data_IF_223327123307
#
_entry.id   IF_223327123307
#
_cell.length_a   1.000
_cell.length_b   1.000
_cell.length_c   1.000
_cell.angle_alpha   90.00
_cell.angle_beta   90.00
_cell.angle_gamma   90.00
#
_symmetry.space_group_name_H-M   'P 1'
#
loop_
_entity.id
_entity.type
_entity.pdbx_description
1 polymer ?
#
# COMPACT_ATOMS: atom_id res chain seq x y z
N UNK A 1 -14.48 14.69 -5.18
CA UNK A 1 -13.89 13.05 -4.96
C UNK A 1 -11.99 13.18 -5.04
N UNK A 2 -11.92 13.85 -3.88
CA UNK A 2 -10.29 14.24 -3.43
C UNK A 2 -9.90 12.80 -2.81
N UNK A 3 -10.48 11.91 -2.29
CA UNK A 3 -9.84 10.49 -1.45
C UNK A 3 -10.12 9.46 -2.88
N UNK A 4 -10.90 9.69 -3.62
CA UNK A 4 -10.44 8.75 -4.99
C UNK A 4 -9.42 8.43 -5.66
N UNK A 5 -8.96 9.37 -5.75
CA UNK A 5 -7.15 9.06 -6.47
C UNK A 5 -6.06 8.92 -5.18
N UNK A 6 -6.11 9.18 -4.08
CA UNK A 6 -5.71 8.90 -3.22
C UNK A 6 -5.97 7.10 -2.87
N UNK A 7 -7.61 6.83 -2.84
CA UNK A 7 -7.49 5.09 -2.72
C UNK A 7 -7.08 4.57 -4.08
N UNK A 8 -6.96 4.93 -5.33
CA UNK A 8 -6.48 4.28 -6.41
C UNK A 8 -5.01 4.28 -6.01
N UNK A 9 -4.29 4.98 -5.37
CA UNK A 9 -2.81 5.07 -4.86
C UNK A 9 -2.77 3.67 -4.42
N UNK A 10 -3.80 3.84 -2.82
CA UNK A 10 -2.98 2.54 -2.48
C UNK A 10 -3.64 1.56 -2.89
N UNK A 11 -4.90 0.87 -3.58
CA UNK A 11 -4.74 -0.45 -4.42
C UNK A 11 -3.40 -0.12 -5.63
N UNK A 12 -3.30 0.21 -5.86
CA UNK A 12 -2.38 0.36 -6.83
C UNK A 12 -0.74 -0.29 -6.08
N UNK A 13 -0.57 0.53 -4.82
CA UNK A 13 0.72 0.21 -4.12
C UNK A 13 0.58 -0.84 -3.62
N UNK A 14 -0.38 -1.40 -2.31
CA UNK A 14 -0.60 -2.62 -2.29
C UNK A 14 -0.92 -3.95 -3.22
N UNK A 15 -0.93 -3.74 -4.83
CA UNK A 15 -0.91 -5.01 -5.70
C UNK A 15 0.54 -4.92 -6.38
N UNK A 16 1.28 -3.78 -6.31
CA UNK A 16 2.48 -4.01 -6.73
C UNK A 16 3.45 -4.72 -5.25
N UNK A 17 3.08 -4.40 -4.25
CA UNK A 17 3.95 -5.06 -3.16
C UNK A 17 3.46 -6.71 -3.14
N UNK A 18 2.34 -7.13 -3.17
CA UNK A 18 2.11 -8.47 -3.47
C UNK A 18 2.42 -9.21 -4.81
N UNK A 19 2.65 -8.38 -5.90
CA UNK A 19 3.93 -8.95 -6.70
C UNK A 19 5.30 -8.94 -6.20
N UNK A 20 5.47 -8.21 -5.72
CA UNK A 20 6.72 -8.46 -5.04
C UNK A 20 6.94 -9.31 -4.03
N UNK A 21 6.39 -9.60 -3.53
CA UNK A 21 6.21 -10.56 -2.06
C UNK A 21 6.35 -12.10 -2.92
N UNK A 22 5.23 -12.17 -4.25
CA UNK A 22 5.09 -13.21 -4.88
C UNK A 22 6.63 -13.77 -5.65
N UNK A 23 7.82 -12.78 -5.98
CA UNK A 23 8.13 -13.47 -6.51
C UNK A 23 9.76 -13.39 -6.00
N UNK A 24 9.61 -13.27 -4.12
CA UNK A 24 10.67 -13.07 -3.41
C UNK A 24 11.54 -14.25 -3.34
N UNK A 25 11.00 -15.60 -3.29
CA UNK A 25 11.76 -16.87 -2.99
C UNK A 25 11.83 -17.17 -4.49
N UNK A 26 11.55 -16.40 -5.39
CA UNK A 26 12.16 -17.02 -6.86
C UNK A 26 13.56 -16.92 -7.32
N UNK A 27 13.91 -17.73 -8.15
CA UNK A 27 15.42 -17.43 -8.89
C UNK A 27 15.08 -16.14 -9.88
N UNK A 28 15.92 -15.27 -10.28
CA UNK A 28 16.50 -14.74 -11.01
C UNK A 28 16.24 -15.03 -12.49
N UNK A 29 15.14 -14.59 -13.15
CA UNK A 29 14.62 -15.58 -14.69
C UNK A 29 13.86 -14.18 -15.61
N UNK A 30 13.68 -14.56 -16.68
CA UNK A 30 13.19 -13.57 -17.49
C UNK A 30 11.43 -13.02 -16.91
N UNK A 31 11.03 -14.41 -16.11
CA UNK A 31 10.00 -14.16 -15.48
C UNK A 31 9.68 -13.36 -14.51
N UNK A 32 10.83 -13.13 -13.68
CA UNK A 32 11.19 -12.49 -12.06
C UNK A 32 11.22 -11.18 -12.92
N UNK A 33 11.97 -11.14 -14.01
CA UNK A 33 12.59 -9.39 -14.28
C UNK A 33 11.15 -9.04 -14.68
N UNK A 34 10.14 -9.81 -15.42
CA UNK A 34 8.43 -9.04 -16.12
C UNK A 34 8.10 -8.71 -15.28
N UNK A 35 7.94 -9.59 -13.71
CA UNK A 35 6.50 -9.32 -12.86
C UNK A 35 7.53 -8.04 -11.97
N UNK A 36 8.66 -7.99 -12.09
CA UNK A 36 9.18 -6.67 -11.14
C UNK A 36 9.12 -5.83 -12.11
N UNK A 37 9.21 -5.74 -13.37
CA UNK A 37 9.16 -4.41 -14.38
C UNK A 37 7.69 -4.00 -14.10
N UNK A 38 7.21 -4.67 -14.73
CA UNK A 38 5.39 -4.66 -14.21
C UNK A 38 5.14 -4.08 -12.53
N UNK A 39 5.96 -4.47 -11.67
CA UNK A 39 5.61 -3.58 -10.14
C UNK A 39 5.66 -2.48 -10.23
N UNK A 40 7.06 -2.00 -11.14
CA UNK A 40 7.55 -0.64 -11.13
C UNK A 40 6.59 0.01 -12.04
N UNK A 41 5.87 -0.31 -13.23
CA UNK A 41 4.77 0.82 -13.87
C UNK A 41 3.75 0.31 -13.05
N UNK A 42 3.59 -0.45 -12.36
CA UNK A 42 2.02 -0.15 -11.31
C UNK A 42 2.52 1.05 -10.05
N UNK A 43 3.65 1.23 -9.44
CA UNK A 43 4.39 2.32 -8.95
C UNK A 43 4.65 2.75 -9.11
N UNK A 44 4.75 3.30 -10.59
CA UNK A 44 4.11 4.40 -11.51
C UNK A 44 3.06 5.40 -11.66
N UNK A 45 2.25 4.23 -11.43
CA UNK A 45 0.46 4.79 -11.82
C UNK A 45 0.66 4.98 -10.41
N UNK A 46 0.40 4.09 -9.49
CA UNK A 46 0.53 4.74 -7.73
C UNK A 46 1.18 6.06 -7.60
N UNK A 47 2.19 6.56 -8.06
CA UNK A 47 3.01 8.35 -7.66
C UNK A 47 1.83 8.93 -8.45
N UNK A 48 1.51 8.78 -9.82
CA UNK A 48 0.63 9.85 -10.44
C UNK A 48 -0.44 9.78 -9.85
N UNK A 49 -1.38 8.93 -9.19
CA UNK A 49 -2.94 9.25 -8.66
C UNK A 49 -2.52 9.97 -7.36
N UNK A 50 -1.00 9.62 -6.66
CA UNK A 50 -0.92 10.51 -5.24
C UNK A 50 -0.94 11.62 -5.74
N UNK A 51 -0.04 11.89 -6.51
CA UNK A 51 0.57 13.27 -7.41
C UNK A 51 -1.19 14.24 -7.55
N UNK A 52 -2.11 13.58 -8.08
CA UNK A 52 -2.91 14.08 -8.95
C UNK A 52 -3.86 14.33 -6.95
N UNK A 53 -3.97 13.36 -5.75
CA UNK A 53 -4.78 13.79 -4.46
C UNK A 53 -4.15 14.39 -3.69
N UNK A 54 -2.72 14.81 -4.07
CA UNK A 54 -1.95 16.14 -3.47
C UNK A 54 -2.60 17.98 -4.10
N UNK A 55 -3.19 17.58 -5.52
CA UNK A 55 -4.09 18.45 -5.82
C UNK A 55 -5.36 19.19 -4.48
N UNK A 56 -5.89 18.36 -4.17
CA UNK A 56 -7.22 19.11 -2.84
C UNK A 56 -7.07 18.84 -1.75
N UNK A 57 -5.33 17.87 -1.72
CA UNK A 57 -5.07 17.33 0.03
C UNK A 57 -4.00 17.87 0.46
N UNK A 58 -3.52 18.49 1.09
CA UNK A 58 -2.53 18.53 1.94
C UNK A 58 -2.14 17.49 2.07
N UNK A 59 -0.31 17.73 1.89
CA UNK A 59 0.43 16.52 2.05
C UNK A 59 1.07 15.82 3.42
N UNK A 60 0.61 16.68 4.25
CA UNK A 60 0.77 16.29 6.10
C UNK A 60 -0.49 15.42 6.25
N UNK A 61 -1.46 15.37 5.24
CA UNK A 61 -2.76 14.69 5.54
C UNK A 61 -2.89 13.56 4.61
N UNK A 62 -2.34 13.55 3.00
CA UNK A 62 -2.36 12.90 2.34
C UNK A 62 -1.00 11.87 3.09
N UNK A 63 -0.11 11.87 3.03
CA UNK A 63 0.57 10.86 3.08
C UNK A 63 0.68 9.55 4.54
N UNK A 64 0.27 10.24 5.73
CA UNK A 64 -0.01 9.61 6.68
C UNK A 64 -1.64 8.85 6.21
N UNK A 65 -2.44 9.01 5.73
CA UNK A 65 -3.74 8.57 5.42
C UNK A 65 -3.14 7.48 4.54
N UNK A 66 -2.65 7.68 3.39
CA UNK A 66 -1.87 6.63 2.24
C UNK A 66 -1.33 5.76 2.84
N UNK A 67 -0.33 5.93 3.75
CA UNK A 67 0.38 4.82 4.73
C UNK A 67 -0.69 3.96 5.39
N UNK A 68 -1.21 4.56 6.39
CA UNK A 68 -1.94 3.60 7.11
C UNK A 68 -2.85 2.81 6.53
N UNK A 69 -3.20 3.30 5.74
CA UNK A 69 -4.00 2.38 4.28
C UNK A 69 -3.55 1.48 3.73
N UNK A 70 -2.61 1.90 3.48
CA UNK A 70 -1.79 0.56 2.85
C UNK A 70 -1.19 -0.47 4.32
N UNK A 71 -0.83 -0.23 5.29
CA UNK A 71 -0.19 -0.86 6.06
C UNK A 71 -1.75 -1.42 6.58
N UNK A 72 -3.00 -0.94 6.42
CA UNK A 72 -4.03 -1.80 6.88
C UNK A 72 -4.43 -3.08 5.85
N UNK A 73 -4.45 -2.49 4.90
CA UNK A 73 -5.16 -3.53 3.80
C UNK A 73 -4.05 -4.55 3.03
N UNK A 74 -2.32 -3.97 3.33
CA UNK A 74 -1.30 -5.06 3.50
C UNK A 74 -1.19 -6.23 4.87
N UNK A 75 -1.89 -5.49 5.82
CA UNK A 75 -1.65 -6.50 7.03
C UNK A 75 -2.89 -7.90 6.44
N UNK A 76 -3.78 -7.17 6.29
CA UNK A 76 -5.26 -7.74 5.71
C UNK A 76 -4.97 -8.78 4.91
N UNK A 77 -4.50 -8.64 4.09
CA UNK A 77 -3.87 -9.22 2.00
C UNK A 77 -2.88 -10.37 2.46
N UNK A 78 -1.85 -9.91 3.25
CA UNK A 78 -1.23 -10.75 3.49
C UNK A 78 -1.36 -11.73 4.64
N UNK A 79 -2.28 -12.02 5.30
CA UNK A 79 -2.78 -12.76 6.10
C UNK A 79 -3.69 -13.73 5.25
N UNK A 80 -4.34 -13.34 4.35
CA UNK A 80 -5.18 -13.98 3.75
C UNK A 80 -4.21 -14.43 2.47
N UNK A 81 -3.69 -14.39 1.59
CA UNK A 81 -3.56 -14.47 0.86
C UNK A 81 -1.82 -15.53 0.95
N UNK A 82 -1.22 -14.85 1.53
CA UNK A 82 0.12 -15.30 2.21
C UNK A 82 0.15 -16.49 3.34
N UNK A 83 -1.63 -16.52 3.59
CA UNK A 83 -1.41 -17.32 4.77
C UNK A 83 -0.40 -16.94 6.24
N UNK A 84 0.36 -15.42 6.65
CA UNK A 84 0.93 -15.21 7.39
C UNK A 84 0.52 -14.64 8.38
N UNK A 85 1.14 -15.01 9.54
CA UNK A 85 0.61 -15.03 11.03
C UNK A 85 0.49 -13.57 11.41
N UNK A 86 -0.59 -12.74 11.61
CA UNK A 86 -0.71 -11.68 12.81
C UNK A 86 -0.51 -11.94 14.05
N UNK A 87 0.40 -11.44 14.74
CA UNK A 87 0.67 -11.53 16.21
C UNK A 87 -0.36 -10.14 16.37
N UNK A 88 -0.60 -10.83 17.88
CA UNK A 88 -1.63 -9.73 18.91
C UNK A 88 -0.63 -8.39 18.81
N UNK A 89 0.65 -8.63 18.89
CA UNK A 89 1.16 -7.07 19.31
C UNK A 89 1.32 -5.98 17.55
N UNK A 90 1.18 -7.00 16.26
CA UNK A 90 1.18 -6.16 15.40
C UNK A 90 -0.13 -5.53 14.91
N UNK A 91 -1.07 -6.42 15.68
CA UNK A 91 -2.40 -6.25 15.13
C UNK A 91 -2.83 -5.01 16.45
N UNK A 92 -2.46 -4.85 17.53
CA UNK A 92 -1.86 -3.43 17.79
C UNK A 92 -1.64 -2.30 17.63
N UNK A 93 -0.61 -2.42 16.56
CA UNK A 93 0.16 -1.73 16.16
C UNK A 93 -0.72 -1.19 15.29
N UNK A 94 -1.57 -1.95 14.21
CA UNK A 94 -1.85 -1.02 12.73
C UNK A 94 -3.44 -0.48 13.68
N UNK A 95 -3.95 -1.18 14.78
CA UNK A 95 -4.84 -0.16 14.83
C UNK A 95 -4.43 1.07 15.72
N UNK A 96 -3.28 1.26 16.08
CA UNK A 96 -2.87 2.68 16.87
C UNK A 96 -2.23 3.07 15.52
N UNK A 97 -1.59 2.88 14.21
CA UNK A 97 -1.70 3.60 13.25
C UNK A 97 -2.86 3.97 12.62
N UNK A 98 -4.46 3.38 12.16
CA UNK A 98 -5.67 3.71 11.95
C UNK A 98 -5.61 4.76 12.93
N UNK A 99 -5.58 4.79 13.84
CA UNK A 99 -6.17 6.13 15.28
C UNK A 99 -5.38 6.97 15.00
N UNK A 100 -3.94 7.00 14.96
CA UNK A 100 -2.97 8.17 14.49
C UNK A 100 -3.52 8.81 13.58
N UNK A 101 -3.60 8.02 11.97
CA UNK A 101 -4.10 8.33 11.16
C UNK A 101 -5.94 9.79 10.93
N UNK A 102 -6.42 9.16 11.69
CA UNK A 102 -8.02 9.82 11.76
C UNK A 102 -7.71 10.85 12.91
N UNK A 103 -6.98 11.18 13.70
CA UNK A 103 -6.21 12.23 14.37
C UNK A 103 -5.67 13.32 13.48
N UNK A 104 -4.60 12.79 12.79
CA UNK A 104 -3.97 13.84 12.13
C UNK A 104 -4.81 14.00 10.83
N UNK A 105 -5.64 13.88 10.00
CA UNK A 105 -6.95 14.10 8.87
C UNK A 105 -8.63 14.87 9.89
N UNK A 106 -8.05 15.28 10.80
CA UNK A 106 -9.12 16.31 11.46
C UNK A 106 -8.68 17.65 11.73
#
# INVERSE_FOLDING_TARGET
MKYVYLFLSVAFNVVQYLLYKSIVNKESSILWVVIFASGLILGGINVLFFTKALKDIELSIAYPVFSGACIFFMVLVSHVIFGERISIVNMVGAIVVVIGIALMST
#
